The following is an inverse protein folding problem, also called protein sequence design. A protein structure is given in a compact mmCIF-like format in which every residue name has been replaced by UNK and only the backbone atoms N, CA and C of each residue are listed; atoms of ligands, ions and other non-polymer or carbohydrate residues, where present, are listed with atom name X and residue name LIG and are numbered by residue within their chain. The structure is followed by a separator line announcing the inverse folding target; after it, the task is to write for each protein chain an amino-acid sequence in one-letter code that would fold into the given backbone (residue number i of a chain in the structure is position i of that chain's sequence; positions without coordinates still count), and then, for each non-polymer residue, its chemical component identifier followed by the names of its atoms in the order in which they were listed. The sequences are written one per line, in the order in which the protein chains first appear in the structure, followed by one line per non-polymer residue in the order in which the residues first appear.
data_IF_427506466582
#
_entry.id   IF_427506466582
#
_cell.length_a   1.000
_cell.length_b   1.000
_cell.length_c   1.000
_cell.angle_alpha   90.00
_cell.angle_beta   90.00
_cell.angle_gamma   90.00
#
_symmetry.space_group_name_H-M   'P 1'
#
loop_
_entity.id
_entity.type
_entity.pdbx_description
1 polymer ?
#
# COMPACT_ATOMS: atom_id res chain seq x y z
N UNK A 1 11.90 10.14 19.08
CA UNK A 1 11.82 9.28 17.93
C UNK A 1 10.82 9.48 16.89
N UNK A 2 9.53 10.28 17.06
CA UNK A 2 9.08 11.25 16.20
C UNK A 2 9.67 12.08 15.39
N UNK A 3 10.39 13.06 15.82
CA UNK A 3 11.24 13.74 14.93
C UNK A 3 12.29 13.28 14.35
N UNK A 4 12.71 12.34 14.29
CA UNK A 4 13.79 11.63 13.49
C UNK A 4 12.96 10.94 12.39
N UNK A 5 11.73 10.67 12.37
CA UNK A 5 10.95 10.10 11.53
C UNK A 5 10.86 11.32 10.52
N UNK A 6 9.88 12.47 11.28
CA UNK A 6 9.86 13.86 9.96
C UNK A 6 11.14 14.16 9.59
N UNK A 7 12.23 14.33 10.17
CA UNK A 7 13.46 14.57 9.12
C UNK A 7 13.65 13.24 8.16
N UNK A 8 13.57 12.24 8.30
CA UNK A 8 13.93 11.60 7.15
C UNK A 8 13.04 11.41 6.16
N UNK A 9 11.53 12.00 6.31
CA UNK A 9 11.02 12.45 4.96
C UNK A 9 11.59 13.59 4.81
N UNK A 10 12.00 14.32 4.85
CA UNK A 10 12.58 15.52 4.01
C UNK A 10 13.89 15.20 2.66
N UNK A 11 14.55 14.18 3.51
CA UNK A 11 15.33 13.46 2.07
C UNK A 11 14.67 12.66 0.97
N UNK A 12 13.63 12.81 0.92
CA UNK A 12 12.75 12.37 -0.88
C UNK A 12 12.94 13.49 -1.29
N UNK A 13 12.42 13.12 -2.39
CA UNK A 13 12.34 14.25 -4.05
C UNK A 13 10.67 14.55 -3.89
N UNK A 14 9.90 13.44 -3.88
CA UNK A 14 8.27 14.05 -3.60
C UNK A 14 7.97 12.22 -2.89
N UNK A 15 6.74 12.80 -2.25
CA UNK A 15 6.07 12.20 -1.19
C UNK A 15 4.78 11.62 -2.18
N UNK A 16 4.40 10.53 -2.30
CA UNK A 16 2.69 10.20 -2.70
C UNK A 16 1.95 9.68 -2.01
N UNK A 17 0.69 9.97 -1.25
CA UNK A 17 0.24 9.18 -0.26
C UNK A 17 -1.27 8.92 -0.83
N UNK A 18 -2.10 8.54 -0.04
CA UNK A 18 -3.34 7.64 -0.50
C UNK A 18 -4.50 8.50 -0.12
N UNK A 19 -4.37 9.50 0.56
CA UNK A 19 -5.56 10.02 0.92
C UNK A 19 -5.01 11.87 1.04
N UNK A 20 -5.78 12.67 1.53
CA UNK A 20 -5.82 14.02 1.79
C UNK A 20 -5.44 14.10 3.78
N UNK A 21 -5.99 13.15 4.22
CA UNK A 21 -5.47 13.36 5.52
C UNK A 21 -3.61 13.49 5.80
N UNK A 22 -3.44 12.40 5.08
CA UNK A 22 -1.93 12.20 5.10
C UNK A 22 -1.35 13.35 4.50
N UNK A 23 -1.55 14.05 3.26
CA UNK A 23 -1.33 15.10 2.92
C UNK A 23 -0.98 16.18 3.53
N UNK A 24 -2.66 16.53 4.48
CA UNK A 24 -2.48 17.61 5.55
C UNK A 24 -1.45 17.52 7.02
N UNK A 25 -1.57 15.98 7.09
CA UNK A 25 -0.94 15.73 8.63
C UNK A 25 1.05 15.99 7.61
N UNK A 26 1.38 15.42 7.04
CA UNK A 26 2.84 16.00 6.42
C UNK A 26 2.80 17.60 6.27
N UNK A 27 2.05 18.30 6.22
CA UNK A 27 1.91 19.73 5.58
C UNK A 27 2.50 19.98 7.00
N UNK A 28 1.43 19.60 7.55
CA UNK A 28 1.56 20.01 9.28
C UNK A 28 2.52 20.04 9.58
N UNK A 29 3.45 18.91 9.36
CA UNK A 29 5.01 18.78 9.92
C UNK A 29 6.08 19.37 9.12
N UNK A 30 5.95 20.12 8.18
CA UNK A 30 6.19 20.94 7.41
C UNK A 30 6.86 20.38 5.97
N UNK A 31 6.09 19.27 5.61
CA UNK A 31 6.79 18.35 4.35
C UNK A 31 5.50 18.59 3.61
N UNK A 32 6.11 19.48 2.64
CA UNK A 32 4.89 19.96 1.47
C UNK A 32 5.03 19.71 0.14
N UNK A 33 5.99 18.51 -0.25
CA UNK A 33 6.34 17.90 -1.70
C UNK A 33 5.50 16.63 -1.44
N UNK A 34 4.34 16.86 -1.42
CA UNK A 34 3.18 15.29 -1.22
C UNK A 34 2.42 15.33 -2.51
N UNK A 35 1.86 14.75 -2.93
CA UNK A 35 0.49 14.46 -3.72
C UNK A 35 -0.14 13.33 -3.52
N UNK A 36 -1.59 13.62 -3.39
CA UNK A 36 -2.49 12.21 -3.15
C UNK A 36 -2.69 11.67 -4.85
N UNK A 37 -2.53 10.61 -4.46
CA UNK A 37 -2.38 9.62 -5.67
C UNK A 37 -3.11 8.07 -5.74
N UNK A 38 -4.18 8.24 -4.52
CA UNK A 38 -4.91 6.31 -4.01
C UNK A 38 -3.95 5.89 -3.21
N UNK A 39 -4.32 4.40 -3.76
CA UNK A 39 -3.35 3.46 -3.23
C UNK A 39 -3.71 2.10 -4.59
N UNK A 40 -2.20 2.81 -5.10
CA UNK A 40 -2.11 1.79 -5.94
C UNK A 40 -1.94 0.44 -5.79
N UNK A 41 -1.91 -0.28 -5.02
CA UNK A 41 -1.25 -1.13 -4.32
C UNK A 41 -3.00 -2.61 -4.50
N UNK A 42 -4.00 -1.58 -4.63
CA UNK A 42 -5.57 -2.17 -4.70
C UNK A 42 -5.55 -2.76 -5.88
N UNK A 43 -4.95 -1.50 -6.68
CA UNK A 43 -4.92 -1.58 -8.38
C UNK A 43 -3.86 -2.75 -8.92
N UNK A 44 -2.65 -3.12 -7.97
CA UNK A 44 -2.20 -4.61 -8.46
C UNK A 44 -2.87 -5.40 -8.13
N UNK A 45 -3.03 -5.62 -6.82
CA UNK A 45 -4.09 -6.88 -6.39
C UNK A 45 -4.84 -7.45 -7.56
N UNK A 46 -5.87 -6.13 -8.15
CA UNK A 46 -7.05 -6.69 -8.95
C UNK A 46 -6.23 -7.34 -10.20
N UNK A 47 -5.30 -6.56 -10.45
CA UNK A 47 -4.75 -7.19 -12.04
C UNK A 47 -3.72 -8.38 -11.78
N UNK A 48 -3.22 -8.63 -10.53
CA UNK A 48 -2.92 -9.99 -10.57
C UNK A 48 -3.82 -11.08 -9.81
N UNK A 49 -5.33 -10.46 -9.43
CA UNK A 49 -6.49 -11.70 -9.18
C UNK A 49 -6.41 -11.75 -10.82
N UNK A 50 -6.72 -11.11 -11.52
CA UNK A 50 -7.49 -11.11 -12.86
C UNK A 50 -6.30 -12.36 -13.42
N UNK A 51 -5.19 -11.85 -13.23
CA UNK A 51 -3.87 -12.85 -14.25
C UNK A 51 -3.89 -14.19 -13.37
N UNK A 52 -4.55 -13.90 -12.00
CA UNK A 52 -4.32 -15.46 -10.87
C UNK A 52 -4.26 -16.62 -12.25
N UNK A 53 -3.17 -17.90 -12.21
CA UNK A 53 -3.37 -18.73 -12.76
C UNK A 53 -4.22 -19.78 -11.80
N UNK A 54 -4.99 -20.69 -12.75
CA UNK A 54 -4.96 -22.20 -12.06
C UNK A 54 -4.12 -22.67 -11.49
N UNK A 55 -4.22 -23.24 -10.52
CA UNK A 55 -3.77 -24.04 -9.54
C UNK A 55 -4.33 -25.07 -8.81
N UNK A 56 -4.39 -26.58 -9.75
CA UNK A 56 -5.32 -27.64 -9.30
C UNK A 56 -4.99 -28.39 -8.06
N UNK A 57 -3.47 -28.35 -7.56
CA UNK A 57 -3.15 -28.61 -6.38
C UNK A 57 -3.48 -27.99 -5.25
N UNK A 58 -3.55 -26.57 -5.71
CA UNK A 58 -4.13 -25.75 -4.23
C UNK A 58 -5.62 -25.88 -3.78
N UNK A 59 -6.35 -26.02 -4.98
CA UNK A 59 -7.98 -26.11 -4.75
C UNK A 59 -7.85 -27.81 -4.29
N UNK A 60 -7.17 -28.74 -4.88
CA UNK A 60 -7.30 -30.07 -4.09
C UNK A 60 -7.11 -30.30 -2.55
N UNK A 61 -5.85 -29.20 -2.05
CA UNK A 61 -5.45 -28.89 -0.93
C UNK A 61 -6.60 -28.22 -0.26
N UNK A 62 -6.82 -27.58 -0.90
CA UNK A 62 -8.03 -26.89 -0.01
C UNK A 62 -9.78 -27.46 0.67
N UNK A 63 -9.97 -27.99 -0.50
CA UNK A 63 -11.07 -29.34 -0.75
C UNK A 63 -12.05 -28.12 -0.04
N UNK A 64 -12.94 -28.48 1.30
CA UNK A 64 -14.04 -27.92 1.66
C UNK A 64 -13.95 -26.72 2.80
N UNK A 65 -12.67 -26.77 3.04
CA UNK A 65 -12.44 -26.61 4.41
C UNK A 65 -11.80 -25.45 4.18
N UNK A 66 -12.20 -24.31 5.18
CA UNK A 66 -11.58 -22.77 4.99
C UNK A 66 -9.61 -22.90 5.52
N UNK A 67 -9.60 -22.42 4.20
CA UNK A 67 -7.68 -22.48 4.47
C UNK A 67 -7.31 -20.72 4.43
N UNK A 68 -6.37 -20.81 5.42
CA UNK A 68 -6.00 -19.10 5.27
C UNK A 68 -4.30 -19.06 4.82
N UNK A 69 -3.73 -18.34 4.03
CA UNK A 69 -2.49 -18.06 3.88
C UNK A 69 -2.25 -17.20 4.66
N UNK A 70 -1.03 -17.18 4.79
CA UNK A 70 -0.14 -16.45 5.73
C UNK A 70 0.74 -15.71 4.80
#
# INVERSE_FOLDING_TARGET
MEELIIRSLHDFTHLFVQNEYSRELLVGCGVTRVSVVGDTRFDRVLQICQQAKHLPLVERFRGYSFVLVA
#
